data_IF_641750592289
#
_entry.id   IF_641750592289
#
_cell.length_a   1.000
_cell.length_b   1.000
_cell.length_c   1.000
_cell.angle_alpha   90.00
_cell.angle_beta   90.00
_cell.angle_gamma   90.00
#
_symmetry.space_group_name_H-M   'P 1'
#
loop_
_entity.id
_entity.type
_entity.pdbx_description
1 polymer ?
#
# COMPACT_ATOMS: atom_id res chain seq x y z
N UNK A 1 10.71 -10.18 -5.79
CA UNK A 1 10.47 -8.73 -4.76
C UNK A 1 10.67 -9.42 -3.43
N UNK A 2 11.50 -7.58 -3.27
CA UNK A 2 11.80 -7.05 -2.43
C UNK A 2 10.06 -6.60 -1.40
N UNK A 3 10.32 -6.77 -0.01
CA UNK A 3 9.13 -6.08 1.00
C UNK A 3 9.42 -5.42 1.70
N UNK A 4 9.12 -4.29 2.23
CA UNK A 4 9.93 -3.24 3.69
C UNK A 4 8.75 -2.97 4.40
N UNK A 5 9.24 -2.51 5.64
CA UNK A 5 8.46 -1.99 6.44
C UNK A 5 7.44 -0.83 5.92
N UNK A 6 6.46 -0.80 6.15
CA UNK A 6 5.21 -0.19 5.55
C UNK A 6 5.09 -0.13 4.74
N UNK A 7 5.69 -1.16 3.70
CA UNK A 7 4.97 -1.50 2.48
C UNK A 7 3.50 -2.65 2.68
N UNK A 8 2.69 -2.42 1.69
CA UNK A 8 0.89 -2.69 1.60
C UNK A 8 0.76 -3.32 0.27
N UNK A 9 0.27 -4.37 0.19
CA UNK A 9 0.41 -5.46 -0.27
C UNK A 9 -0.68 -6.31 -0.57
N UNK A 10 -1.03 -7.19 -1.50
CA UNK A 10 -2.55 -8.21 -1.69
C UNK A 10 -1.34 -9.60 -1.09
N UNK A 11 -2.37 -9.84 -0.66
CA UNK A 11 -3.00 -11.00 0.22
C UNK A 11 -3.66 -12.41 0.23
N UNK A 12 -3.85 -13.18 -0.05
CA UNK A 12 -4.91 -14.11 0.53
C UNK A 12 -4.09 -15.28 1.65
N UNK A 13 -4.87 -15.46 2.81
CA UNK A 13 -4.60 -16.29 3.56
C UNK A 13 -4.87 -18.10 3.69
N UNK A 14 -5.78 -18.16 3.10
CA UNK A 14 -6.01 -19.63 2.81
C UNK A 14 -7.02 -19.26 1.39
N UNK A 15 -6.79 -20.42 0.34
CA UNK A 15 -7.18 -20.50 -0.99
C UNK A 15 -8.63 -20.10 -0.85
N UNK A 16 -9.45 -20.69 0.06
CA UNK A 16 -11.02 -19.94 0.41
C UNK A 16 -11.38 -18.75 0.97
N UNK A 17 -10.17 -17.80 1.04
CA UNK A 17 -10.40 -16.46 2.28
C UNK A 17 -10.37 -15.57 0.63
N UNK A 18 -11.36 -14.55 1.25
CA UNK A 18 -10.72 -13.32 0.47
C UNK A 18 -9.27 -12.55 -0.15
N UNK A 19 -9.45 -11.97 -0.82
CA UNK A 19 -8.23 -11.71 -1.19
C UNK A 19 -8.13 -9.91 0.17
N UNK A 20 -7.38 -9.89 0.41
CA UNK A 20 -7.49 -8.73 1.55
C UNK A 20 -5.70 -7.83 1.24
N UNK A 21 -5.59 -6.66 1.90
CA UNK A 21 -4.12 -5.82 1.70
C UNK A 21 -3.52 -5.81 3.39
N UNK A 22 -2.32 -6.42 3.14
CA UNK A 22 -1.88 -6.96 4.18
C UNK A 22 -0.79 -5.64 4.17
N UNK A 23 -0.57 -4.67 5.39
CA UNK A 23 0.75 -3.85 5.37
C UNK A 23 1.47 -4.08 6.19
N UNK A 24 2.87 -4.35 5.90
CA UNK A 24 3.94 -4.87 7.18
C UNK A 24 4.53 -4.00 7.82
N UNK A 25 4.42 -4.37 9.30
CA UNK A 25 4.78 -3.32 10.18
C UNK A 25 5.50 -3.69 10.87
N UNK A 26 5.85 -5.36 10.99
CA UNK A 26 7.51 -5.71 12.11
C UNK A 26 8.16 -7.00 11.48
N UNK A 27 9.54 -6.73 11.66
CA UNK A 27 10.27 -7.78 11.00
C UNK A 27 11.33 -8.44 11.57
N UNK A 28 11.03 -9.69 12.47
CA UNK A 28 12.27 -10.01 13.30
C UNK A 28 12.45 -11.51 13.38
N UNK A 29 14.30 -11.79 14.10
CA UNK A 29 14.27 -13.47 13.74
C UNK A 29 13.72 -13.90 15.22
N UNK A 30 13.64 -14.75 15.92
CA UNK A 30 13.06 -15.45 16.41
C UNK A 30 14.34 -16.17 17.52
N UNK A 31 14.46 -15.87 18.82
CA UNK A 31 15.95 -16.02 19.16
C UNK A 31 16.46 -17.57 19.28
N UNK A 32 15.29 -18.28 19.15
CA UNK A 32 15.32 -19.69 19.59
C UNK A 32 15.71 -20.43 18.70
N UNK A 33 14.34 -20.37 17.76
CA UNK A 33 14.45 -21.14 16.68
C UNK A 33 15.71 -20.52 15.45
N UNK A 34 15.83 -19.18 15.22
CA UNK A 34 16.16 -18.30 14.29
C UNK A 34 15.00 -18.42 13.13
N UNK A 35 14.14 -18.44 13.52
CA UNK A 35 13.03 -18.14 12.57
C UNK A 35 12.93 -17.15 12.54
N UNK A 36 12.58 -16.59 10.86
CA UNK A 36 12.36 -15.29 10.56
C UNK A 36 11.05 -15.07 10.30
N UNK A 37 10.20 -14.55 11.52
CA UNK A 37 8.56 -13.72 11.54
C UNK A 37 8.47 -12.28 11.45
N UNK A 38 6.98 -12.35 10.88
CA UNK A 38 6.59 -10.98 10.28
C UNK A 38 5.24 -10.80 11.06
N UNK A 39 5.19 -9.62 11.04
CA UNK A 39 3.53 -8.83 12.01
C UNK A 39 3.09 -7.77 10.58
N UNK A 40 2.09 -8.41 10.09
CA UNK A 40 1.26 -7.66 8.98
C UNK A 40 -0.11 -7.18 9.68
N UNK A 41 -0.55 -6.15 9.72
CA UNK A 41 -2.34 -5.05 9.66
C UNK A 41 -2.69 -5.46 8.67
N UNK A 42 -3.78 -6.26 8.44
CA UNK A 42 -5.10 -6.68 7.70
C UNK A 42 -6.28 -5.74 7.47
N UNK A 43 -5.94 -5.39 5.99
CA UNK A 43 -7.22 -4.53 5.53
C UNK A 43 -8.12 -5.31 4.67
N UNK A 44 -9.88 -5.32 4.78
CA UNK A 44 -10.54 -5.91 3.93
C UNK A 44 -11.50 -5.06 3.39
N UNK A 45 -12.43 -5.52 2.61
CA UNK A 45 -13.18 -4.63 1.93
C UNK A 45 -13.78 -4.88 2.81
N UNK A 46 -15.36 -4.02 3.08
CA UNK A 46 -16.43 -4.17 3.96
C UNK A 46 -17.58 -5.22 3.47
N UNK A 47 -17.23 -5.80 2.08
CA UNK A 47 -18.00 -6.67 1.73
C UNK A 47 -17.52 -7.57 2.43
N UNK A 48 -16.16 -8.04 2.33
CA UNK A 48 -15.88 -9.57 3.12
C UNK A 48 -15.64 -9.47 4.77
N UNK A 49 -16.04 -8.71 5.45
CA UNK A 49 -16.75 -8.82 6.72
C UNK A 49 -17.65 -9.53 7.01
N UNK A 50 -17.92 -9.81 8.14
CA UNK A 50 -19.63 -10.54 8.88
C UNK A 50 -20.25 -9.59 8.55
N UNK A 51 -19.93 -8.11 9.08
CA UNK A 51 -21.42 -7.14 9.06
C UNK A 51 -21.50 -6.27 7.43
N UNK A 52 -20.64 -6.72 6.94
CA UNK A 52 -21.18 -6.75 5.12
C UNK A 52 -21.03 -5.03 4.76
N UNK A 53 -20.78 -4.53 3.69
CA UNK A 53 -20.98 -3.00 3.21
C UNK A 53 -22.42 -2.59 3.64
N UNK A 54 -22.38 -1.32 4.41
CA UNK A 54 -23.40 -0.50 5.45
C UNK A 54 -23.01 0.63 4.17
N UNK A 55 -24.70 1.19 4.18
CA UNK A 55 -24.36 2.51 3.40
C UNK A 55 -23.52 3.88 4.02
N UNK A 56 -23.08 3.51 5.17
CA UNK A 56 -22.53 5.06 5.86
C UNK A 56 -20.70 4.60 5.42
N UNK A 57 -20.30 3.55 4.40
CA UNK A 57 -18.97 3.12 4.05
C UNK A 57 -18.83 3.77 3.05
N UNK A 58 -17.27 4.42 2.89
CA UNK A 58 -16.92 5.35 1.64
C UNK A 58 -16.77 4.61 0.58
N UNK A 59 -16.96 4.85 -0.89
CA UNK A 59 -16.61 4.25 -2.02
C UNK A 59 -15.74 2.69 -2.15
N UNK A 60 -14.34 3.69 -1.94
CA UNK A 60 -12.99 3.02 -1.68
C UNK A 60 -12.51 2.60 -0.16
N UNK A 61 -13.54 2.53 0.97
CA UNK A 61 -12.92 2.40 2.07
C UNK A 61 -12.47 1.22 2.21
N UNK A 62 -11.68 0.43 3.17
CA UNK A 62 -11.53 -0.43 3.45
C UNK A 62 -10.89 -0.61 5.24
N UNK A 63 -11.42 -1.71 5.49
CA UNK A 63 -11.89 -1.80 7.41
C UNK A 63 -10.19 -2.56 7.87
N UNK A 64 -10.00 -2.44 8.64
CA UNK A 64 -8.51 -2.95 9.26
C UNK A 64 -9.38 -3.82 10.41
N UNK A 65 -8.57 -4.92 10.29
CA UNK A 65 -8.56 -6.15 11.32
C UNK A 65 -7.96 -5.31 12.42
N UNK A 66 -8.82 -5.82 13.87
CA UNK A 66 -8.21 -5.22 15.45
C UNK A 66 -6.92 -5.67 15.22
N UNK A 67 -6.54 -7.11 14.92
CA UNK A 67 -5.03 -7.76 15.44
C UNK A 67 -4.48 -7.71 14.44
N UNK A 68 -3.49 -7.87 14.64
CA UNK A 68 -2.33 -7.99 13.54
C UNK A 68 -2.44 -10.13 13.40
N UNK A 69 -1.62 -9.80 12.15
CA UNK A 69 -1.41 -11.78 11.88
C UNK A 69 0.10 -11.50 12.16
N UNK A 70 0.78 -12.63 12.54
CA UNK A 70 2.05 -13.11 12.82
C UNK A 70 2.09 -14.59 12.65
N UNK A 71 2.82 -14.26 11.46
CA UNK A 71 3.66 -15.39 10.41
C UNK A 71 4.90 -15.61 10.24
N UNK A 72 5.15 -16.57 9.80
CA UNK A 72 7.06 -16.72 8.92
C UNK A 72 6.89 -16.37 8.12
N UNK A 73 8.19 -15.51 7.57
CA UNK A 73 8.65 -14.62 6.24
C UNK A 73 7.71 -14.91 5.09
N UNK A 74 8.51 -16.64 4.57
CA UNK A 74 8.15 -17.93 4.09
C UNK A 74 6.25 -18.29 3.91
N UNK A 75 6.02 -17.94 4.85
CA UNK A 75 4.55 -18.16 4.58
C UNK A 75 3.49 -16.65 3.85
N UNK A 76 3.70 -15.41 4.72
CA UNK A 76 3.77 -14.14 4.27
C UNK A 76 4.10 -14.28 2.60
N UNK A 77 5.15 -14.48 2.30
CA UNK A 77 5.91 -14.94 0.82
C UNK A 77 4.50 -15.46 -0.39
N UNK A 78 4.12 -17.13 0.30
CA UNK A 78 3.21 -17.27 -0.39
C UNK A 78 1.81 -16.86 -0.19
N UNK A 79 1.39 -16.00 0.87
CA UNK A 79 0.12 -15.45 0.82
C UNK A 79 0.13 -14.28 -0.03
N UNK A 80 1.30 -13.33 -0.70
CA UNK A 80 1.54 -12.54 -1.54
C UNK A 80 0.69 -12.95 -2.82
N UNK A 81 -0.53 -11.97 -3.61
CA UNK A 81 -0.92 -12.34 -4.61
C UNK A 81 -0.58 -11.33 -5.90
N UNK A 82 -0.39 -11.59 -6.85
CA UNK A 82 -0.40 -10.48 -8.20
C UNK A 82 -1.44 -10.42 -8.74
N UNK A 83 -2.37 -11.61 -8.95
CA UNK A 83 -3.58 -11.71 -9.89
C UNK A 83 -4.52 -10.99 -8.49
N UNK A 84 -5.25 -9.53 -8.68
CA UNK A 84 -6.05 -8.94 -8.30
C UNK A 84 -7.20 -8.26 -8.71
N UNK A 85 -7.54 -9.20 -9.87
CA UNK A 85 -8.49 -9.07 -10.99
C UNK A 85 -10.22 -9.16 -9.89
N UNK A 86 -10.26 -10.00 -8.63
CA UNK A 86 -11.28 -9.99 -8.11
C UNK A 86 -11.81 -8.50 -6.96
N UNK A 87 -10.00 -7.68 -6.85
CA UNK A 87 -9.83 -6.28 -6.13
C UNK A 87 -10.68 -5.19 -6.81
N UNK A 88 -12.24 -4.84 -6.37
CA UNK A 88 -12.86 -3.61 -7.51
C UNK A 88 -13.05 -2.13 -6.91
N UNK A 89 -11.86 -2.19 -5.32
CA UNK A 89 -12.20 -1.01 -5.17
C UNK A 89 -10.80 -0.40 -4.96
N UNK A 90 -10.71 0.96 -4.61
CA UNK A 90 -9.30 1.78 -5.07
C UNK A 90 -10.03 2.35 -6.67
N UNK A 91 -8.85 3.54 -6.43
CA UNK A 91 -8.67 3.53 -7.84
C UNK A 91 -7.39 3.14 -8.58
N UNK A 92 -7.57 2.67 -9.69
CA UNK A 92 -6.09 2.21 -10.15
C UNK A 92 -5.72 3.30 -11.25
N UNK A 93 -5.00 4.03 -10.80
CA UNK A 93 -4.45 5.04 -11.49
C UNK A 93 -3.19 4.58 -12.75
N UNK A 94 -4.21 4.67 -13.97
CA UNK A 94 -3.57 4.09 -15.10
C UNK A 94 -2.26 5.46 -15.81
N UNK A 95 -2.35 6.75 -15.29
CA UNK A 95 -1.69 6.98 -15.46
C UNK A 95 -0.35 7.14 -14.29
N UNK A 96 0.09 6.44 -13.56
CA UNK A 96 1.03 5.87 -13.01
C UNK A 96 1.66 4.74 -13.09
N UNK A 97 1.70 4.52 -14.97
CA UNK A 97 2.50 3.73 -14.90
C UNK A 97 4.39 3.97 -14.99
N UNK A 98 4.78 3.19 -13.97
CA UNK A 98 6.18 3.63 -13.56
C UNK A 98 7.68 4.28 -14.55
N UNK A 99 7.07 3.94 -16.33
CA UNK A 99 7.78 3.98 -16.90
C UNK A 99 7.79 5.82 -16.51
N UNK A 100 6.55 6.48 -16.71
CA UNK A 100 6.36 7.76 -16.91
C UNK A 100 6.77 8.99 -15.09
N UNK A 101 7.07 7.78 -14.18
CA UNK A 101 7.12 8.44 -13.14
C UNK A 101 8.97 8.26 -12.86
N UNK A 102 9.93 8.15 -13.97
CA UNK A 102 10.68 8.16 -13.85
C UNK A 102 11.94 9.37 -14.52
N UNK A 103 10.90 10.74 -13.90
CA UNK A 103 11.27 11.93 -13.89
C UNK A 103 11.68 12.50 -12.33
N UNK A 104 13.12 12.70 -12.19
CA UNK A 104 13.60 12.59 -10.56
C UNK A 104 12.95 13.20 -9.79
N UNK A 105 12.37 13.94 -9.90
CA UNK A 105 11.23 14.79 -8.98
C UNK A 105 9.96 14.00 -8.19
N UNK A 106 9.65 13.63 -8.98
CA UNK A 106 8.58 12.73 -8.74
C UNK A 106 8.64 11.12 -7.85
N UNK A 107 9.97 10.54 -7.48
CA UNK A 107 10.30 9.90 -6.84
C UNK A 107 9.97 10.09 -5.20
N UNK A 108 10.93 11.38 -5.23
CA UNK A 108 11.23 11.31 -3.91
C UNK A 108 9.68 11.99 -3.27
N UNK A 109 8.80 12.20 -4.59
CA UNK A 109 7.57 12.89 -3.91
C UNK A 109 6.59 12.15 -3.19
N UNK A 110 6.64 10.35 -4.20
CA UNK A 110 5.77 9.27 -3.50
C UNK A 110 6.54 9.00 -2.19
N UNK A 111 7.45 9.17 -2.05
CA UNK A 111 8.44 8.28 -1.03
C UNK A 111 8.53 9.24 0.33
N UNK A 112 8.10 10.80 -0.41
CA UNK A 112 7.68 11.77 1.08
C UNK A 112 6.47 11.56 1.39
N UNK A 113 5.46 11.09 0.35
CA UNK A 113 4.29 11.31 1.18
C UNK A 113 3.91 10.16 1.17
N UNK A 114 4.76 8.40 0.96
CA UNK A 114 4.47 7.09 2.20
C UNK A 114 4.85 7.71 3.32
N UNK A 115 5.86 8.85 3.43
CA UNK A 115 6.61 8.96 5.47
C UNK A 115 5.46 9.66 5.93
N UNK A 116 4.52 10.68 5.22
CA UNK A 116 3.65 11.51 5.66
C UNK A 116 2.45 10.80 5.55
N UNK A 117 2.06 9.72 5.15
CA UNK A 117 1.16 9.01 5.58
C UNK A 117 1.22 8.01 6.53
N UNK A 118 1.94 7.37 7.21
CA UNK A 118 2.59 6.37 8.08
C UNK A 118 2.46 6.87 9.49
N UNK A 119 1.37 6.59 10.38
CA UNK A 119 1.36 7.28 11.92
C UNK A 119 2.50 5.84 12.59
N UNK A 120 3.27 5.11 12.09
CA UNK A 120 3.71 3.98 12.62
C UNK A 120 5.04 4.28 13.46
N UNK A 121 5.41 5.34 13.47
CA UNK A 121 6.51 5.89 14.75
C UNK A 121 7.92 5.18 13.79
N UNK A 122 8.07 4.66 12.51
CA UNK A 122 9.15 4.15 11.72
C UNK A 122 10.07 5.35 11.30
N UNK A 123 11.28 5.24 11.39
CA UNK A 123 12.61 6.49 10.60
C UNK A 123 12.60 5.46 9.01
N UNK A 124 11.52 6.10 8.27
CA UNK A 124 11.55 5.45 6.95
C UNK A 124 13.41 6.01 6.31
N UNK A 125 14.05 6.69 7.01
CA UNK A 125 15.27 7.04 6.32
C UNK A 125 15.99 6.07 5.96
N UNK A 126 16.04 4.77 7.30
CA UNK A 126 16.95 3.92 7.41
C UNK A 126 16.71 2.67 6.03
N UNK A 127 15.76 2.44 6.07
CA UNK A 127 14.35 1.49 4.89
C UNK A 127 14.77 1.74 3.92
N UNK A 128 14.57 2.99 3.28
CA UNK A 128 14.99 4.10 2.06
C UNK A 128 16.42 3.51 1.37
N UNK A 129 16.92 3.56 2.30
CA UNK A 129 18.88 3.14 2.46
C UNK A 129 18.95 2.64 2.11
N UNK A 130 18.44 0.88 3.02
CA UNK A 130 18.94 -0.42 2.43
C UNK A 130 17.86 -0.96 1.50
N UNK A 131 16.88 -0.13 1.20
CA UNK A 131 16.42 -0.91 -0.51
C UNK A 131 17.66 -0.20 -1.65
N UNK A 132 18.19 1.18 -1.25
CA UNK A 132 18.98 1.55 -2.13
C UNK A 132 20.08 0.72 -1.92
N UNK A 133 20.49 0.05 -1.04
CA UNK A 133 21.76 -0.75 -0.84
C UNK A 133 21.73 -2.08 -1.98
N UNK A 134 20.60 -2.50 -1.42
CA UNK A 134 20.28 -3.84 -2.33
C UNK A 134 20.10 -3.92 -3.48
N UNK A 135 20.33 -2.52 -4.12
CA UNK A 135 19.90 -2.48 -5.84
C UNK A 135 18.57 -3.03 -6.26
N UNK A 136 17.56 -2.42 -5.45
CA UNK A 136 15.98 -3.27 -5.85
C UNK A 136 15.72 -1.30 -6.44
N UNK A 137 15.38 -1.84 -8.33
CA UNK A 137 14.31 -0.87 -8.91
C UNK A 137 13.29 -1.05 -7.69
N UNK A 138 12.61 0.00 -7.68
CA UNK A 138 11.57 0.29 -6.99
C UNK A 138 10.02 -0.57 -7.64
N UNK A 139 10.03 -1.99 -7.59
CA UNK A 139 9.33 -2.35 -8.74
C UNK A 139 7.99 -2.45 -7.55
N UNK A 140 6.83 -1.42 -8.25
CA UNK A 140 5.52 -2.00 -8.24
C UNK A 140 5.08 -2.23 -7.25
N UNK A 141 5.04 -2.13 -6.23
CA UNK A 141 4.39 -1.84 -4.53
C UNK A 141 3.66 -0.50 -4.68
N UNK A 142 1.78 -1.21 -5.32
CA UNK A 142 1.26 -0.26 -5.68
C UNK A 142 0.06 -0.03 -4.75
N UNK A 143 -0.16 -0.39 -3.69
CA UNK A 143 -1.35 -0.33 -2.90
C UNK A 143 -0.36 0.72 -1.47
N UNK A 144 -1.51 1.84 -1.58
CA UNK A 144 -1.45 3.05 -1.24
C UNK A 144 -2.31 3.40 0.15
N UNK A 145 -2.67 3.04 1.31
CA UNK A 145 -3.95 3.56 2.13
C UNK A 145 -3.83 4.68 2.42
N UNK A 146 -5.04 5.10 2.66
CA UNK A 146 -4.72 6.79 3.11
C UNK A 146 -5.99 6.84 4.35
N UNK A 147 -5.30 7.26 5.73
CA UNK A 147 -6.66 7.81 6.15
C UNK A 147 -7.86 8.78 5.70
N UNK A 148 -8.86 8.40 6.40
CA UNK A 148 -9.94 9.68 5.52
C UNK A 148 -9.79 10.88 5.49
N UNK A 149 -8.66 11.25 6.40
CA UNK A 149 -8.80 13.29 5.88
C UNK A 149 -7.84 13.59 4.59
N UNK A 150 -6.59 12.37 4.58
CA UNK A 150 -6.29 12.16 3.56
C UNK A 150 -6.87 11.58 2.33
N UNK A 151 -7.84 10.39 2.21
CA UNK A 151 -8.57 10.38 1.19
C UNK A 151 -9.08 11.29 0.79
N UNK A 152 -9.67 11.94 1.52
CA UNK A 152 -10.77 13.36 0.99
C UNK A 152 -9.85 14.50 0.79
N UNK A 153 -8.97 14.77 1.32
CA UNK A 153 -7.94 15.55 0.45
C UNK A 153 -7.57 15.33 -1.19
N UNK A 154 -7.20 13.98 -1.77
CA UNK A 154 -6.78 13.27 -2.37
C UNK A 154 -8.16 13.69 -3.58
N UNK A 155 -9.13 12.80 -3.05
CA UNK A 155 -10.25 13.13 -4.16
C UNK A 155 -10.30 14.40 -3.89
N UNK A 156 -10.79 15.50 -3.67
CA UNK A 156 -10.98 17.01 -3.54
C UNK A 156 -9.51 17.80 -4.87
N UNK A 157 -8.55 17.53 -4.69
CA UNK A 157 -7.20 17.75 -5.39
C UNK A 157 -7.59 17.15 -6.39
N UNK A 158 -7.68 15.87 -6.85
CA UNK A 158 -8.14 15.05 -8.38
C UNK A 158 -9.44 15.99 -8.97
N UNK A 159 -10.77 16.24 -8.57
CA UNK A 159 -11.46 16.42 -9.25
C UNK A 159 -11.01 18.26 -9.22
N UNK A 160 -10.44 19.03 -8.84
CA UNK A 160 -9.74 20.47 -9.07
C UNK A 160 -8.81 20.23 -10.53
N UNK A 161 -7.77 19.11 -10.56
CA UNK A 161 -6.99 19.02 -11.54
C UNK A 161 -7.42 18.61 -12.94
N UNK A 162 -8.92 17.49 -12.77
CA UNK A 162 -9.80 17.00 -14.08
C UNK A 162 -10.61 18.19 -14.43
N UNK A 163 -10.62 19.60 -13.83
CA UNK A 163 -11.53 20.57 -13.85
C UNK A 163 -10.19 21.37 -14.85
N UNK A 164 -8.97 21.46 -14.63
CA UNK A 164 -8.48 22.02 -15.80
C UNK A 164 -8.39 21.53 -17.07
N UNK A 165 -8.71 21.83 -18.31
CA UNK A 165 -8.34 22.14 -19.69
C UNK A 165 -6.48 22.26 -19.90
N UNK A 166 -5.71 20.93 -20.15
CA UNK A 166 -4.41 21.10 -20.72
C UNK A 166 -3.95 22.51 -21.14
N UNK A 167 -3.77 23.83 -20.73
CA UNK A 167 -3.86 24.81 -21.16
C UNK A 167 -2.25 25.53 -20.50
N UNK A 168 -1.16 24.83 -19.72
CA UNK A 168 -0.48 25.14 -19.60
C UNK A 168 1.07 24.73 -20.44
N UNK A 169 0.26 25.45 -21.91
CA UNK A 169 1.53 25.13 -22.79
C UNK A 169 1.38 26.00 -24.32
N UNK A 170 1.80 27.27 -23.59
CA UNK A 170 1.82 28.53 -24.25
C UNK A 170 1.65 29.96 -23.09
N UNK A 171 2.64 30.41 -22.75
CA UNK A 171 3.32 31.71 -23.19
C UNK A 171 4.89 31.50 -23.17
N UNK A 172 5.64 32.44 -23.97
CA UNK A 172 6.58 32.75 -24.16
C UNK A 172 7.95 33.16 -22.66
#
# INVERSE_FOLDING_TARGET
RGSALGDSFFVRCRAEDPICIAELQLLWEERTSRQLLSSSKLYFLPEDTPQGRRSDHGEDEVIAASEKVTVKLEDLAQWARTDISKWKRGLRDEAFTPLELRKDGQREALSRFRQSTHNSGLNFKDILKEKADLGEEEEDINVLILSYPQYCRYRSMRKRIQGKPSSVQADQ
#
